data_IF_880785079803
#
_entry.id   IF_880785079803
#
_cell.length_a   1.000
_cell.length_b   1.000
_cell.length_c   1.000
_cell.angle_alpha   90.00
_cell.angle_beta   90.00
_cell.angle_gamma   90.00
#
_symmetry.space_group_name_H-M   'P 1'
#
loop_
_entity.id
_entity.type
_entity.pdbx_description
1 polymer ?
#
# COMPACT_ATOMS: atom_id res chain seq x y z
N UNK A 1 -11.37 -8.68 -26.74
CA UNK A 1 -12.67 -9.24 -26.18
C UNK A 1 -12.58 -10.79 -26.44
N UNK A 2 -12.39 -11.38 -26.91
CA UNK A 2 -12.26 -13.27 -27.56
C UNK A 2 -11.02 -13.57 -26.58
N UNK A 3 -9.61 -12.75 -26.78
CA UNK A 3 -8.61 -12.75 -25.56
C UNK A 3 -8.36 -12.86 -24.30
N UNK A 4 -9.28 -12.08 -24.01
CA UNK A 4 -9.47 -11.23 -21.98
C UNK A 4 -10.27 -12.59 -21.40
N UNK A 5 -11.40 -13.00 -22.62
CA UNK A 5 -12.20 -14.02 -22.22
C UNK A 5 -11.83 -14.88 -21.99
N UNK A 6 -11.01 -15.72 -22.95
CA UNK A 6 -10.05 -17.15 -22.89
C UNK A 6 -9.19 -16.76 -21.45
N UNK A 7 -8.66 -15.87 -21.69
CA UNK A 7 -7.47 -15.65 -20.00
C UNK A 7 -8.33 -15.83 -18.66
N UNK A 8 -9.58 -15.18 -18.57
CA UNK A 8 -10.04 -14.95 -17.93
C UNK A 8 -10.65 -16.60 -17.50
N UNK A 9 -11.02 -17.36 -18.33
CA UNK A 9 -11.40 -18.51 -18.17
C UNK A 9 -10.36 -19.45 -18.09
N UNK A 10 -8.62 -19.18 -18.05
CA UNK A 10 -7.59 -20.32 -17.80
C UNK A 10 -6.98 -19.85 -16.22
N UNK A 11 -7.63 -18.58 -15.56
CA UNK A 11 -7.28 -18.31 -14.83
C UNK A 11 -8.83 -18.90 -13.45
N UNK A 12 -9.82 -19.00 -14.38
CA UNK A 12 -10.34 -19.59 -13.09
C UNK A 12 -11.14 -21.00 -13.40
N UNK A 13 -9.99 -21.84 -13.83
CA UNK A 13 -10.11 -23.45 -14.17
C UNK A 13 -10.61 -23.92 -12.45
N UNK A 14 -10.96 -25.01 -12.28
CA UNK A 14 -11.89 -25.39 -11.40
C UNK A 14 -10.79 -25.70 -9.94
N UNK A 15 -9.52 -25.87 -9.98
CA UNK A 15 -8.59 -26.53 -9.00
C UNK A 15 -8.08 -25.20 -8.35
N UNK A 16 -8.09 -24.21 -8.93
CA UNK A 16 -7.32 -22.65 -8.68
C UNK A 16 -8.44 -21.75 -8.44
N UNK A 17 -9.70 -21.85 -8.35
CA UNK A 17 -11.05 -20.27 -8.19
C UNK A 17 -11.09 -19.81 -7.25
N UNK A 18 -10.65 -20.24 -6.29
CA UNK A 18 -11.05 -19.20 -5.01
C UNK A 18 -9.14 -18.91 -4.35
N UNK A 19 -8.51 -19.54 -4.77
CA UNK A 19 -6.94 -18.42 -4.39
C UNK A 19 -6.82 -17.63 -5.84
N UNK A 20 -7.34 -17.83 -6.88
CA UNK A 20 -7.16 -16.47 -7.69
C UNK A 20 -8.60 -15.35 -7.37
N UNK A 21 -9.56 -15.76 -6.91
CA UNK A 21 -10.33 -15.11 -5.93
C UNK A 21 -9.78 -14.28 -5.30
N UNK A 22 -9.22 -15.14 -4.01
CA UNK A 22 -8.74 -14.44 -2.75
C UNK A 22 -7.57 -12.88 -3.37
N UNK A 23 -6.88 -13.75 -4.45
CA UNK A 23 -5.66 -12.93 -5.35
C UNK A 23 -6.49 -11.49 -5.84
N UNK A 24 -7.37 -11.43 -6.51
CA UNK A 24 -8.00 -10.28 -7.04
C UNK A 24 -8.83 -9.25 -6.19
N UNK A 25 -9.18 -10.38 -5.14
CA UNK A 25 -10.16 -9.19 -3.75
C UNK A 25 -8.79 -8.42 -3.19
N UNK A 26 -7.89 -9.48 -2.66
CA UNK A 26 -6.76 -8.60 -2.00
C UNK A 26 -6.08 -7.10 -2.76
N UNK A 27 -6.17 -7.51 -4.74
CA UNK A 27 -4.99 -6.68 -5.38
C UNK A 27 -6.78 -5.03 -5.05
N UNK A 28 -7.54 -6.04 -5.36
CA UNK A 28 -9.32 -4.85 -5.62
C UNK A 28 -9.18 -4.18 -4.27
N UNK A 29 -8.92 -4.32 -3.45
CA UNK A 29 -9.27 -3.66 -2.07
C UNK A 29 -9.81 -2.67 -2.27
N UNK A 30 -9.92 -1.62 -2.73
CA UNK A 30 -10.62 -0.56 -3.07
C UNK A 30 -12.33 -0.40 -3.16
N UNK A 31 -12.39 -1.30 -4.31
CA UNK A 31 -13.92 -2.63 -4.12
C UNK A 31 -14.48 -2.80 -2.59
N UNK A 32 -13.70 -3.29 -2.09
CA UNK A 32 -14.60 -3.51 -1.10
C UNK A 32 -14.79 -2.51 -0.16
N UNK A 33 -14.30 -1.20 0.33
CA UNK A 33 -14.65 0.53 0.36
C UNK A 33 -15.78 0.34 -0.28
N UNK A 34 -16.16 0.70 -1.37
CA UNK A 34 -17.48 0.60 -2.30
C UNK A 34 -18.93 -0.62 -1.98
N UNK A 35 -17.82 -1.61 -1.89
CA UNK A 35 -18.61 -2.92 -1.39
C UNK A 35 -19.85 -2.88 0.25
N UNK A 36 -18.90 -1.85 0.59
CA UNK A 36 -19.00 -1.29 1.85
C UNK A 36 -20.20 -0.27 2.11
N UNK A 37 -19.72 0.78 0.74
CA UNK A 37 -20.84 1.56 0.88
C UNK A 37 -22.70 1.11 0.13
N UNK A 38 -21.81 0.33 -0.36
CA UNK A 38 -23.67 -0.28 -0.83
C UNK A 38 -24.46 -1.23 0.66
N UNK A 39 -23.58 -2.17 1.27
CA UNK A 39 -24.12 -2.64 1.79
C UNK A 39 -24.91 -2.07 3.35
N UNK A 40 -23.97 -0.94 3.51
CA UNK A 40 -25.01 -0.42 4.43
C UNK A 40 -25.69 0.69 4.35
N UNK A 41 -26.30 0.76 2.88
CA UNK A 41 -27.91 1.48 2.75
C UNK A 41 -28.53 -0.11 2.22
N UNK A 42 -28.35 -1.05 2.27
CA UNK A 42 -29.58 -2.21 2.54
C UNK A 42 -29.87 -2.91 3.70
N UNK A 43 -31.29 -2.20 4.44
CA UNK A 43 -31.64 -1.92 5.33
C UNK A 43 -31.65 -3.67 6.21
N UNK A 44 -30.96 -4.70 5.82
CA UNK A 44 -31.40 -5.69 6.58
C UNK A 44 -29.36 -6.05 6.65
N UNK A 45 -28.69 -5.72 5.57
CA UNK A 45 -27.44 -6.32 6.14
C UNK A 45 -26.56 -4.91 6.43
N UNK A 46 -27.07 -3.47 6.79
CA UNK A 46 -26.15 -2.43 7.15
C UNK A 46 -25.19 -2.92 8.65
N UNK A 47 -25.87 -3.66 9.75
CA UNK A 47 -25.85 -3.81 10.63
C UNK A 47 -24.68 -5.24 11.06
N UNK A 48 -24.32 -5.88 9.85
CA UNK A 48 -23.45 -6.77 9.28
C UNK A 48 -22.15 -6.32 8.57
N UNK A 49 -22.20 -5.38 8.17
CA UNK A 49 -21.62 -4.64 7.10
C UNK A 49 -19.87 -5.09 7.19
N UNK A 50 -19.73 -4.93 8.47
CA UNK A 50 -18.38 -5.17 8.88
C UNK A 50 -17.77 -7.54 8.61
N UNK A 51 -19.08 -7.52 9.40
CA UNK A 51 -18.43 -9.48 8.99
C UNK A 51 -18.73 -9.56 7.34
N UNK A 52 -19.63 -8.94 7.04
CA UNK A 52 -20.04 -9.25 5.36
C UNK A 52 -18.60 -8.81 4.48
N UNK A 53 -18.31 -7.79 4.80
CA UNK A 53 -16.50 -7.61 4.25
C UNK A 53 -15.46 -8.00 4.70
N UNK A 54 -15.63 -9.11 5.78
CA UNK A 54 -14.68 -10.19 6.72
C UNK A 54 -14.71 -11.19 5.54
N UNK A 55 -15.97 -11.51 5.61
CA UNK A 55 -16.59 -13.26 4.86
C UNK A 55 -15.99 -13.15 3.01
N UNK A 56 -16.05 -11.96 2.67
CA UNK A 56 -15.68 -11.94 1.46
C UNK A 56 -14.10 -11.65 1.08
N UNK A 57 -13.31 -11.37 2.50
CA UNK A 57 -12.01 -11.85 2.32
C UNK A 57 -11.28 -13.04 2.86
N UNK A 58 -12.05 -13.34 3.83
CA UNK A 58 -11.70 -14.57 4.88
C UNK A 58 -12.11 -16.00 4.58
N UNK A 59 -13.38 -16.02 3.65
CA UNK A 59 -13.65 -17.47 2.84
C UNK A 59 -12.89 -17.59 1.76
N UNK A 60 -12.48 -16.98 0.37
CA UNK A 60 -11.76 -17.26 -0.50
C UNK A 60 -10.69 -18.00 0.48
N UNK A 61 -9.97 -17.00 1.39
CA UNK A 61 -8.58 -17.71 1.68
C UNK A 61 -8.43 -19.19 2.31
N UNK A 62 -9.80 -19.50 3.31
CA UNK A 62 -10.25 -20.76 4.01
C UNK A 62 -9.98 -21.34 2.82
N UNK A 63 -11.12 -21.46 1.75
CA UNK A 63 -11.17 -22.07 0.32
C UNK A 63 -10.32 -22.50 0.01
N UNK A 64 -8.94 -21.69 0.02
CA UNK A 64 -7.41 -22.11 -0.27
C UNK A 64 -7.08 -22.61 0.29
N UNK A 65 -6.62 -22.31 1.30
CA UNK A 65 -6.14 -23.34 2.31
C UNK A 65 -5.13 -24.73 2.34
N UNK A 66 -5.88 -25.91 1.24
CA UNK A 66 -5.70 -27.03 1.07
C UNK A 66 -4.79 -26.72 -0.15
N UNK A 67 -5.13 -25.82 -1.32
CA UNK A 67 -4.25 -25.86 -2.02
C UNK A 67 -2.96 -25.12 -1.51
N UNK A 68 -2.76 -23.94 -0.68
CA UNK A 68 -1.72 -23.23 0.03
C UNK A 68 -0.66 -24.39 0.54
N UNK A 69 -1.51 -25.08 1.53
CA UNK A 69 -0.56 -26.20 2.32
C UNK A 69 0.71 -26.75 1.83
N UNK A 70 0.11 -26.90 0.29
CA UNK A 70 1.35 -27.73 -0.49
C UNK A 70 2.16 -26.85 -1.15
N UNK A 71 2.08 -25.55 -1.19
CA UNK A 71 3.10 -24.55 -1.45
C UNK A 71 3.83 -23.68 -0.62
N UNK A 72 3.23 -23.91 0.35
CA UNK A 72 4.43 -23.07 2.14
C UNK A 72 4.83 -24.07 2.30
N UNK A 73 6.26 -23.72 2.81
CA UNK A 73 7.52 -24.13 3.33
C UNK A 73 7.26 -24.18 4.85
N UNK A 74 7.98 -24.71 5.94
CA UNK A 74 7.84 -25.07 7.41
C UNK A 74 8.50 -23.31 8.12
N UNK A 75 9.20 -22.89 6.98
CA UNK A 75 9.63 -21.02 7.34
C UNK A 75 7.98 -20.46 6.96
N UNK A 76 7.21 -20.45 6.39
CA UNK A 76 6.35 -19.82 5.74
C UNK A 76 5.59 -19.95 7.28
N UNK A 77 5.07 -21.28 8.31
CA UNK A 77 4.30 -21.02 8.63
C UNK A 77 4.91 -21.00 10.13
N UNK A 78 6.05 -21.00 10.36
CA UNK A 78 7.11 -20.55 11.55
C UNK A 78 6.99 -19.12 11.18
N UNK A 79 7.73 -18.72 10.63
CA UNK A 79 7.26 -16.89 10.33
C UNK A 79 5.99 -16.47 10.93
N UNK A 80 4.56 -16.99 10.46
CA UNK A 80 3.36 -16.77 10.84
C UNK A 80 3.18 -16.80 11.95
N UNK A 81 3.84 -18.52 12.94
CA UNK A 81 3.50 -18.30 14.22
C UNK A 81 4.34 -17.68 14.80
N UNK A 82 5.17 -16.98 14.74
CA UNK A 82 6.20 -16.15 15.30
C UNK A 82 5.67 -14.37 15.46
N UNK A 83 4.79 -14.50 14.79
CA UNK A 83 3.89 -13.26 14.39
C UNK A 83 2.70 -13.28 15.63
N UNK A 84 2.10 -14.50 15.84
CA UNK A 84 1.39 -14.64 16.31
C UNK A 84 1.51 -14.39 18.13
N UNK A 85 2.52 -15.51 17.98
CA UNK A 85 3.29 -15.34 19.38
C UNK A 85 3.34 -13.67 19.96
N UNK A 86 4.31 -12.97 19.05
CA UNK A 86 4.82 -12.27 19.36
C UNK A 86 3.15 -11.28 19.81
N UNK A 87 2.37 -11.08 19.00
CA UNK A 87 1.25 -10.35 19.76
C UNK A 87 0.08 -10.93 20.92
N UNK A 88 0.38 -12.21 20.91
CA UNK A 88 0.15 -12.58 22.12
C UNK A 88 1.04 -12.43 23.26
N UNK A 89 2.08 -12.17 23.38
CA UNK A 89 3.36 -12.15 24.40
C UNK A 89 3.28 -10.48 24.57
N UNK A 90 2.68 -9.77 23.76
CA UNK A 90 2.15 -8.07 24.14
C UNK A 90 1.76 -8.91 25.02
N UNK A 91 0.25 -9.14 25.13
CA UNK A 91 -0.76 -8.80 26.46
C UNK A 91 0.22 -9.45 28.13
N UNK A 92 0.98 -9.90 27.81
CA UNK A 92 1.70 -10.34 29.02
C UNK A 92 3.16 -9.10 29.44
N UNK A 93 3.74 -8.46 28.48
CA UNK A 93 4.39 -7.59 28.79
C UNK A 93 3.87 -6.07 28.75
N UNK A 94 3.29 -5.98 28.17
CA UNK A 94 2.10 -4.73 28.03
C UNK A 94 0.92 -4.66 28.11
N UNK A 95 0.23 -5.05 29.67
CA UNK A 95 -0.93 -5.15 29.84
C UNK A 95 -1.68 -4.20 29.59
N UNK A 96 -0.74 -3.01 30.17
CA UNK A 96 -1.29 -1.78 29.54
C UNK A 96 -2.63 -1.86 28.30
N UNK A 97 -2.37 -2.15 27.47
CA UNK A 97 -2.50 -1.81 25.89
C UNK A 97 -3.57 -3.14 25.62
N UNK A 98 -4.04 -4.15 26.66
CA UNK A 98 -4.88 -4.54 26.02
C UNK A 98 -6.66 -4.60 25.70
N UNK A 99 -6.92 -3.53 26.09
CA UNK A 99 -7.72 -2.65 25.34
C UNK A 99 -7.84 -2.64 23.69
N UNK A 100 -6.58 -1.92 23.63
CA UNK A 100 -6.12 -1.53 22.13
C UNK A 100 -5.61 -2.84 21.05
N UNK A 101 -4.92 -3.70 21.98
CA UNK A 101 -4.47 -5.09 21.44
C UNK A 101 -5.98 -6.03 20.57
N UNK A 102 -7.00 -6.11 21.63
CA UNK A 102 -8.57 -6.20 21.48
C UNK A 102 -9.05 -5.29 20.28
N UNK A 103 -9.03 -4.30 20.28
CA UNK A 103 -9.61 -3.60 19.11
C UNK A 103 -8.84 -3.77 18.01
N UNK A 104 -7.46 -3.82 17.96
CA UNK A 104 -6.82 -4.22 16.56
C UNK A 104 -6.68 -5.59 16.35
N UNK A 105 -7.18 -6.60 17.07
CA UNK A 105 -6.85 -7.87 16.59
C UNK A 105 -6.92 -8.44 15.38
N UNK A 106 -8.15 -7.87 15.26
CA UNK A 106 -8.34 -8.46 13.56
C UNK A 106 -7.89 -7.86 12.72
N UNK A 107 -7.45 -6.51 12.71
CA UNK A 107 -6.94 -6.43 11.66
C UNK A 107 -5.71 -6.29 11.47
N UNK A 108 -5.01 -6.64 12.86
CA UNK A 108 -3.40 -7.04 12.57
C UNK A 108 -3.85 -8.69 12.22
N UNK A 109 -4.11 -9.86 12.88
CA UNK A 109 -4.06 -10.81 12.53
C UNK A 109 -5.15 -11.43 11.77
N UNK A 110 -5.89 -11.29 11.45
CA UNK A 110 -6.86 -11.37 10.67
C UNK A 110 -7.20 -10.62 9.21
N UNK A 111 -6.52 -9.24 8.86
CA UNK A 111 -6.54 -8.59 7.32
C UNK A 111 -5.29 -8.69 7.31
N UNK A 112 -4.16 -7.77 8.36
CA UNK A 112 -2.76 -7.50 7.20
C UNK A 112 -2.04 -8.41 7.50
N UNK A 113 -1.68 -9.28 8.87
CA UNK A 113 -0.32 -10.38 8.89
C UNK A 113 -1.07 -11.80 7.60
N UNK A 114 -1.61 -12.42 7.65
CA UNK A 114 -2.15 -12.98 6.50
C UNK A 114 -1.55 -12.69 4.89
N UNK A 115 -1.46 -11.43 4.64
CA UNK A 115 -1.18 -10.90 3.42
C UNK A 115 -0.11 -11.25 3.07
N UNK A 116 0.99 -11.68 4.06
CA UNK A 116 2.17 -12.56 3.84
C UNK A 116 2.13 -13.95 2.60
N UNK A 117 0.54 -14.59 3.12
CA UNK A 117 0.70 -15.42 1.92
C UNK A 117 0.34 -15.06 0.63
N UNK A 118 -0.52 -14.00 0.58
CA UNK A 118 -0.77 -13.07 -0.48
C UNK A 118 0.49 -13.05 -1.40
N UNK A 119 1.13 -12.35 -0.41
CA UNK A 119 3.06 -12.28 -1.22
C UNK A 119 3.47 -13.42 -1.70
N UNK A 120 3.40 -14.25 -1.35
CA UNK A 120 4.41 -15.83 -1.13
C UNK A 120 3.62 -16.21 -2.79
N UNK A 121 2.18 -15.99 -2.89
CA UNK A 121 1.54 -16.55 -3.69
C UNK A 121 2.09 -15.73 -5.01
N UNK A 122 1.88 -14.67 -5.07
CA UNK A 122 1.92 -13.33 -5.96
C UNK A 122 2.44 -13.67 -7.05
N UNK A 123 1.84 -13.72 -8.40
CA UNK A 123 3.03 -13.92 -9.51
C UNK A 123 2.79 -13.92 -10.89
N UNK A 124 3.76 -13.39 -12.08
CA UNK A 124 3.57 -12.68 -13.06
C UNK A 124 2.23 -12.94 -14.16
N UNK A 125 1.67 -14.30 -13.49
CA UNK A 125 0.35 -14.28 -14.59
C UNK A 125 -0.80 -13.37 -13.90
N UNK A 126 -1.06 -12.99 -12.22
CA UNK A 126 -2.04 -12.21 -12.27
C UNK A 126 -1.49 -10.96 -12.75
N UNK A 127 -0.58 -10.03 -13.56
CA UNK A 127 -0.49 -8.59 -13.53
C UNK A 127 -1.39 -8.21 -14.47
N UNK A 128 -1.70 -9.55 -15.59
CA UNK A 128 -2.75 -8.69 -16.48
C UNK A 128 -4.16 -8.71 -15.71
N UNK A 129 -4.50 -9.66 -15.00
CA UNK A 129 -5.97 -9.06 -14.35
C UNK A 129 -6.20 -8.08 -13.23
N UNK A 130 -4.62 -7.87 -12.44
CA UNK A 130 -4.48 -6.78 -11.63
C UNK A 130 -4.42 -5.33 -12.32
N UNK A 131 -3.78 -5.55 -13.79
CA UNK A 131 -4.06 -4.45 -14.50
C UNK A 131 -5.45 -3.79 -14.87
N UNK A 132 -6.56 -5.01 -14.81
CA UNK A 132 -7.88 -4.64 -15.54
C UNK A 132 -8.56 -4.08 -14.22
N UNK A 133 -8.31 -4.85 -12.36
CA UNK A 133 -9.06 -4.69 -11.81
C UNK A 133 -8.73 -3.06 -11.30
N UNK A 134 -7.51 -2.62 -11.95
CA UNK A 134 -6.47 -1.55 -11.37
C UNK A 134 -7.71 -0.45 -12.51
N UNK A 135 -7.90 -0.50 -13.39
CA UNK A 135 -8.65 -0.10 -14.55
C UNK A 135 -10.04 0.34 -13.87
N UNK A 136 -10.36 -0.85 -13.35
CA UNK A 136 -12.30 -1.02 -12.92
C UNK A 136 -12.11 -0.28 -11.43
N UNK A 137 -11.08 -0.14 -10.67
CA UNK A 137 -10.78 0.60 -9.46
C UNK A 137 -10.91 2.09 -9.46
N UNK A 138 -10.15 2.56 -10.39
CA UNK A 138 -9.67 3.85 -10.95
C UNK A 138 -11.28 4.44 -11.87
N UNK A 139 -12.05 3.59 -12.55
CA UNK A 139 -12.96 4.30 -13.19
C UNK A 139 -14.01 4.36 -12.10
N UNK A 140 -14.08 3.11 -11.38
CA UNK A 140 -15.27 3.14 -9.87
C UNK A 140 -14.90 4.65 -9.43
N UNK A 141 -13.47 4.80 -9.03
CA UNK A 141 -13.45 5.98 -8.44
C UNK A 141 -13.85 7.80 -9.02
N UNK A 142 -13.99 7.46 -9.96
CA UNK A 142 -14.26 8.74 -10.76
C UNK A 142 -15.83 9.09 -9.99
N UNK A 143 -17.03 7.72 -10.05
CA UNK A 143 -18.14 8.14 -9.73
C UNK A 143 -18.56 8.95 -8.42
N UNK A 144 -17.41 8.24 -7.59
CA UNK A 144 -17.10 8.34 -5.86
C UNK A 144 -16.16 9.86 -5.77
N UNK A 145 -15.72 10.73 -7.15
CA UNK A 145 -14.96 11.59 -7.04
C UNK A 145 -16.01 12.98 -6.66
N UNK A 146 -16.70 13.35 -7.14
CA UNK A 146 -17.80 14.02 -6.65
C UNK A 146 -18.17 13.94 -5.35
N UNK A 147 -18.32 12.95 -4.50
CA UNK A 147 -19.23 12.67 -3.46
C UNK A 147 -17.83 12.69 -2.44
N UNK A 148 -16.78 12.89 -2.48
CA UNK A 148 -15.16 12.96 -1.98
C UNK A 148 -15.48 14.57 -1.75
N UNK A 149 -15.18 15.00 -3.22
CA UNK A 149 -14.97 15.80 -3.17
C UNK A 149 -15.83 17.33 -2.52
N UNK A 150 -17.61 16.65 -2.09
CA UNK A 150 -18.26 17.63 -1.40
C UNK A 150 -17.79 17.58 -0.19
N UNK A 151 -17.88 15.98 0.16
CA UNK A 151 -17.01 16.03 1.94
C UNK A 151 -16.19 16.85 1.82
N UNK A 152 -14.95 16.94 1.49
CA UNK A 152 -13.78 17.69 1.43
C UNK A 152 -13.93 19.26 1.50
N UNK A 153 -14.81 19.42 0.91
CA UNK A 153 -15.60 21.10 1.45
C UNK A 153 -16.14 21.30 2.39
N UNK A 154 -17.05 20.62 2.59
CA UNK A 154 -17.90 21.15 3.87
C UNK A 154 -17.11 20.34 5.87
N UNK A 155 -16.16 19.49 5.74
CA UNK A 155 -16.09 19.37 7.12
C UNK A 155 -14.42 19.42 7.32
N UNK A 156 -13.70 20.65 8.05
CA UNK A 156 -12.37 20.52 8.46
C UNK A 156 -11.77 19.89 8.79
N UNK A 157 -11.91 18.78 9.46
CA UNK A 157 -10.83 18.13 9.93
C UNK A 157 -11.57 16.28 9.96
N UNK A 158 -12.95 16.03 10.15
CA UNK A 158 -13.21 14.33 9.91
C UNK A 158 -12.96 13.74 8.41
N UNK A 159 -13.00 15.01 7.49
CA UNK A 159 -13.15 14.65 6.26
C UNK A 159 -11.67 14.21 5.79
N UNK A 160 -10.39 14.97 6.13
CA UNK A 160 -9.02 14.74 5.71
C UNK A 160 -8.81 13.07 6.00
N UNK A 161 -9.44 12.00 7.10
CA UNK A 161 -9.13 10.75 7.33
C UNK A 161 -9.47 10.11 5.81
N UNK A 162 -11.11 10.29 5.79
CA UNK A 162 -11.52 9.40 4.85
C UNK A 162 -10.78 9.62 3.19
N UNK A 163 -10.61 11.12 3.36
CA UNK A 163 -9.53 11.63 1.88
C UNK A 163 -8.17 11.26 1.46
N UNK A 164 -7.54 10.60 2.90
CA UNK A 164 -6.21 10.06 3.23
C UNK A 164 -6.45 8.42 2.68
N UNK A 165 -7.53 7.64 3.31
CA UNK A 165 -7.57 6.00 3.14
C UNK A 165 -7.85 6.37 1.65
N UNK A 166 -8.81 6.56 1.10
CA UNK A 166 -9.24 6.88 -0.62
C UNK A 166 -8.01 6.67 -1.22
N UNK A 167 -7.73 7.96 -0.91
CA UNK A 167 -5.99 8.40 -1.61
C UNK A 167 -4.66 7.05 -1.58
N UNK A 168 -5.20 6.29 -0.31
CA UNK A 168 -3.89 5.27 -0.39
C UNK A 168 -4.23 3.90 -1.19
N UNK A 169 -6.13 3.45 -1.22
CA UNK A 169 -6.17 2.61 -1.43
C UNK A 169 -6.45 3.30 -2.84
N UNK A 170 -6.14 3.67 -3.63
CA UNK A 170 -6.02 3.74 -5.56
C UNK A 170 -4.64 3.91 -5.59
N UNK A 171 -3.54 4.35 -4.74
CA UNK A 171 -2.03 4.22 -5.20
C UNK A 171 -1.94 3.31 -5.98
N UNK A 172 -1.60 2.17 -5.36
CA UNK A 172 -1.34 1.14 -5.76
C UNK A 172 -1.58 0.61 -7.27
N UNK A 173 -3.12 0.82 -7.36
CA UNK A 173 -3.48 0.97 -8.79
C UNK A 173 -3.15 2.08 -9.80
N UNK A 174 -2.70 3.36 -9.47
CA UNK A 174 -2.15 4.30 -10.27
C UNK A 174 -0.68 3.63 -10.51
N UNK A 175 0.00 3.29 -9.48
CA UNK A 175 0.97 2.85 -9.87
C UNK A 175 1.38 1.71 -10.33
N UNK A 176 0.52 0.83 -10.90
CA UNK A 176 0.79 -0.32 -11.64
C UNK A 176 0.48 0.22 -13.21
N UNK A 177 -0.39 0.90 -13.36
CA UNK A 177 -0.81 1.73 -14.74
C UNK A 177 0.41 2.63 -15.10
N UNK A 178 0.66 3.30 -14.26
CA UNK A 178 2.07 4.34 -14.67
C UNK A 178 3.46 3.11 -14.99
N UNK A 179 3.60 1.78 -14.17
CA UNK A 179 4.33 1.19 -14.74
C UNK A 179 4.13 0.25 -15.80
N UNK A 180 2.95 -0.04 -16.67
CA UNK A 180 2.49 -0.39 -17.36
C UNK A 180 2.67 0.20 -18.61
N UNK A 181 2.16 2.31 -18.41
CA UNK A 181 2.28 2.86 -19.36
C UNK A 181 3.86 2.79 -19.47
N UNK A 182 4.88 2.85 -18.77
CA UNK A 182 6.27 3.41 -18.82
C UNK A 182 6.88 1.61 -19.47
N UNK A 183 6.14 0.89 -19.48
CA UNK A 183 7.11 -0.44 -20.19
C UNK A 183 6.10 -0.51 -22.34
N UNK A 184 4.85 -0.19 -21.85
CA UNK A 184 4.46 -0.30 -23.25
C UNK A 184 3.64 0.84 -23.70
N UNK A 185 3.76 1.16 -24.39
CA UNK A 185 2.68 2.41 -25.07
C UNK A 185 1.42 1.82 -25.24
N UNK A 186 0.23 2.30 -24.67
CA UNK A 186 -1.16 1.75 -24.34
C UNK A 186 -1.97 3.15 -23.76
N UNK A 187 -2.98 3.59 -24.83
CA UNK A 187 -3.66 4.71 -24.50
C UNK A 187 -4.62 5.29 -23.69
N UNK A 188 -5.20 3.14 -23.53
CA UNK A 188 -6.09 3.12 -21.95
C UNK A 188 -5.66 3.45 -20.76
N UNK A 189 -4.16 2.30 -20.55
CA UNK A 189 -3.64 2.75 -19.19
C UNK A 189 -3.03 4.21 -19.61
N UNK A 190 -2.41 4.55 -19.92
CA UNK A 190 -2.04 6.30 -20.03
C UNK A 190 -3.40 6.90 -19.34
N UNK A 191 -4.66 7.27 -19.83
CA UNK A 191 -5.98 7.75 -19.68
C UNK A 191 -6.35 7.65 -18.07
N UNK A 192 -6.18 6.23 -17.99
CA UNK A 192 -6.69 5.85 -16.41
C UNK A 192 -5.38 6.01 -15.79
N UNK A 193 -4.35 6.14 -15.88
CA UNK A 193 -3.56 6.41 -14.88
C UNK A 193 -3.46 7.83 -14.37
N UNK A 194 -3.54 8.84 -15.75
CA UNK A 194 -3.75 10.41 -15.32
C UNK A 194 -5.28 10.62 -14.36
N UNK A 195 -5.98 9.86 -14.84
CA UNK A 195 -7.35 9.91 -14.12
C UNK A 195 -6.91 9.83 -12.78
N UNK A 196 -6.59 8.59 -12.33
CA UNK A 196 -6.03 8.14 -10.98
C UNK A 196 -5.44 9.15 -10.26
N UNK A 197 -3.98 10.30 -11.25
CA UNK A 197 -3.53 11.13 -10.56
C UNK A 197 -4.46 11.88 -10.07
N UNK A 198 -5.42 12.63 -10.99
CA UNK A 198 -6.15 13.55 -10.77
C UNK A 198 -6.95 13.33 -9.47
N UNK A 199 -6.86 12.16 -9.41
CA UNK A 199 -8.03 11.72 -8.17
C UNK A 199 -6.52 11.66 -6.85
N UNK A 200 -5.91 11.47 -7.10
CA UNK A 200 -4.97 11.60 -5.76
C UNK A 200 -5.04 12.84 -5.31
N UNK A 201 -4.52 13.94 -6.55
CA UNK A 201 -4.07 15.55 -6.09
C UNK A 201 -5.73 15.86 -5.72
N UNK A 202 -7.24 15.76 -6.23
CA UNK A 202 -8.10 16.03 -5.81
C UNK A 202 -8.48 15.64 -4.10
N UNK A 203 -7.61 14.42 -3.66
CA UNK A 203 -7.71 14.14 -2.16
C UNK A 203 -6.97 15.08 -1.06
N UNK A 204 -6.22 15.88 -1.83
CA UNK A 204 -5.84 16.90 -0.83
C UNK A 204 -4.46 16.19 -0.03
N UNK A 205 -4.38 15.12 -0.11
CA UNK A 205 -2.87 14.28 0.43
C UNK A 205 -1.91 13.88 -0.27
N UNK A 206 -0.85 14.60 0.16
CA UNK A 206 0.78 14.99 -0.15
C UNK A 206 1.35 13.07 -0.65
N UNK A 207 1.22 12.64 0.52
CA UNK A 207 1.77 11.24 0.79
C UNK A 207 1.95 9.94 -0.13
N UNK A 208 0.61 10.20 -1.10
CA UNK A 208 0.46 9.35 -2.10
C UNK A 208 1.21 9.76 -3.21
N UNK A 209 1.21 10.57 -3.71
CA UNK A 209 2.02 11.65 -4.07
C UNK A 209 3.33 11.37 -4.48
N UNK A 210 4.17 11.44 -3.18
CA UNK A 210 5.41 10.66 -2.77
C UNK A 210 5.60 9.41 -3.02
N UNK A 211 4.79 9.08 -2.77
CA UNK A 211 5.03 7.76 -2.81
C UNK A 211 4.98 7.01 -4.38
N UNK A 212 3.88 7.61 -5.16
CA UNK A 212 3.92 7.38 -6.56
C UNK A 212 5.57 7.71 -7.03
N UNK A 213 5.65 9.58 -6.96
CA UNK A 213 7.08 9.75 -7.60
C UNK A 213 8.38 9.10 -7.05
N UNK A 214 8.45 8.29 -5.88
CA UNK A 214 9.52 7.17 -5.57
C UNK A 214 9.10 6.10 -6.41
N UNK A 215 8.45 5.85 -6.21
CA UNK A 215 8.47 4.51 -7.51
C UNK A 215 8.40 5.66 -9.03
N UNK A 216 7.95 6.10 -9.70
CA UNK A 216 8.35 6.87 -11.02
C UNK A 216 9.99 7.19 -11.01
N UNK A 217 10.79 7.56 -9.97
CA UNK A 217 12.25 8.18 -10.33
C UNK A 217 12.82 7.18 -10.04
N UNK A 218 12.81 6.22 -9.16
CA UNK A 218 13.12 4.25 -9.32
C UNK A 218 13.22 4.05 -10.56
N UNK A 219 12.16 3.69 -11.06
CA UNK A 219 11.96 3.08 -12.26
C UNK A 219 12.09 3.68 -13.11
N UNK A 220 12.27 5.07 -13.48
CA UNK A 220 13.24 6.09 -14.26
C UNK A 220 14.75 5.73 -14.41
N UNK A 221 15.24 5.85 -13.43
CA UNK A 221 16.81 5.67 -13.00
C UNK A 221 17.26 4.08 -13.55
N UNK A 222 16.73 2.85 -13.07
CA UNK A 222 17.43 2.02 -13.20
C UNK A 222 16.76 1.23 -14.08
N UNK A 223 15.25 1.25 -14.71
CA UNK A 223 14.50 0.13 -15.02
C UNK A 223 14.44 0.70 -16.81
N UNK A 224 14.45 2.10 -16.73
CA UNK A 224 14.04 2.82 -18.27
C UNK A 224 15.72 2.53 -19.18
N UNK A 225 15.63 1.24 -19.88
CA UNK A 225 16.58 0.51 -20.94
C UNK A 225 16.23 1.16 -22.21
N UNK A 226 16.56 2.18 -23.01
CA UNK A 226 16.59 2.72 -24.22
C UNK A 226 17.94 3.19 -25.50
N UNK A 227 17.93 2.36 -26.41
CA UNK A 227 19.17 2.31 -27.12
C UNK A 227 19.53 3.97 -27.15
N UNK A 228 19.43 4.63 -26.42
CA UNK A 228 20.13 6.16 -26.14
C UNK A 228 19.50 6.57 -25.11
N UNK A 229 19.49 5.53 -24.26
CA UNK A 229 18.93 5.85 -22.49
C UNK A 229 19.18 7.11 -21.94
N UNK A 230 20.79 7.30 -22.64
CA UNK A 230 21.58 8.74 -21.75
C UNK A 230 20.59 9.93 -22.42
N UNK A 231 20.60 10.15 -23.30
CA UNK A 231 19.84 11.15 -24.22
C UNK A 231 18.63 11.43 -23.91
N UNK A 232 18.17 10.33 -23.98
CA UNK A 232 16.40 10.47 -23.40
C UNK A 232 16.35 10.40 -22.22
N UNK A 233 16.80 10.02 -21.55
CA UNK A 233 16.94 10.97 -20.03
C UNK A 233 17.53 12.01 -19.69
N UNK A 234 18.74 12.42 -20.35
CA UNK A 234 18.57 13.31 -20.83
C UNK A 234 17.87 15.23 -20.75
N UNK A 235 16.80 14.39 -21.98
CA UNK A 235 15.83 15.22 -22.97
C UNK A 235 14.80 15.43 -21.38
N UNK A 236 14.08 14.00 -21.30
CA UNK A 236 12.97 14.14 -19.99
C UNK A 236 13.84 14.93 -18.69
N UNK A 237 15.11 14.85 -18.07
CA UNK A 237 15.75 15.54 -16.80
C UNK A 237 15.31 17.07 -17.60
N UNK A 238 15.27 17.70 -18.67
CA UNK A 238 15.59 18.97 -19.19
C UNK A 238 14.00 19.78 -19.45
N UNK A 239 13.09 18.74 -20.29
CA UNK A 239 11.93 18.95 -19.97
C UNK A 239 11.52 19.11 -18.99
N UNK A 240 11.41 17.89 -17.77
CA UNK A 240 11.27 18.50 -16.40
C UNK A 240 11.66 19.51 -15.96
N UNK A 241 12.87 19.83 -16.20
CA UNK A 241 13.60 21.37 -15.68
C UNK A 241 12.74 22.40 -15.97
N UNK A 242 12.15 22.61 -17.76
CA UNK A 242 11.42 23.40 -17.30
C UNK A 242 10.51 23.55 -17.00
N UNK A 243 9.55 22.45 -17.36
CA UNK A 243 7.93 22.61 -16.55
C UNK A 243 8.24 22.93 -15.25
N UNK A 244 9.13 22.46 -14.33
CA UNK A 244 9.98 23.30 -13.09
C UNK A 244 9.62 24.89 -12.62
N UNK A 245 10.00 25.31 -13.66
CA UNK A 245 9.99 27.06 -13.88
C UNK A 245 8.80 27.49 -14.16
N UNK A 246 8.18 26.94 -14.74
CA UNK A 246 6.42 27.04 -15.23
C UNK A 246 5.70 26.03 -13.90
N UNK A 247 5.70 26.32 -12.60
CA UNK A 247 5.13 24.73 -11.84
C UNK A 247 4.37 26.01 -11.33
N UNK A 248 5.06 26.77 -10.94
CA UNK A 248 3.79 27.70 -10.15
C UNK A 248 2.58 28.37 -10.91
N UNK A 249 2.30 28.35 -11.95
CA UNK A 249 1.71 28.90 -13.17
C UNK A 249 0.67 27.91 -13.67
N UNK A 250 1.27 26.76 -13.57
CA UNK A 250 0.45 25.40 -14.26
C UNK A 250 -0.10 24.78 -12.99
N UNK A 251 0.27 25.04 -11.50
CA UNK A 251 -0.51 24.52 -10.58
C UNK A 251 -1.56 25.35 -10.32
N UNK A 252 -1.30 26.87 -10.62
CA UNK A 252 -2.74 27.53 -10.22
C UNK A 252 -3.35 27.68 -11.26
N UNK A 253 -3.39 27.19 -12.47
CA UNK A 253 -4.51 27.09 -13.56
C UNK A 253 -4.66 25.41 -13.22
N UNK A 254 -4.37 24.40 -12.72
CA UNK A 254 -4.91 23.12 -11.93
C UNK A 254 -6.08 23.92 -11.15
N UNK A 255 -5.02 24.89 -9.83
CA UNK A 255 -6.20 25.19 -8.42
C UNK A 255 -7.28 26.03 -9.47
N UNK A 256 -7.29 26.84 -10.49
CA UNK A 256 -8.72 27.56 -10.92
C UNK A 256 -9.50 26.61 -11.49
N UNK A 257 -8.73 25.32 -12.33
CA UNK A 257 -10.00 24.43 -12.78
C UNK A 257 -10.57 23.31 -11.50
N UNK A 258 -9.79 23.04 -10.87
CA UNK A 258 -10.49 22.19 -9.52
C UNK A 258 -11.46 22.78 -8.89
N UNK A 259 -11.57 24.33 -8.85
CA UNK A 259 -12.25 25.03 -8.10
C UNK A 259 -13.91 25.14 -9.06
N UNK A 260 -13.34 25.26 -9.82
CA UNK A 260 -14.56 25.18 -11.29
C UNK A 260 -15.47 24.05 -11.24
N UNK A 261 -14.58 22.78 -10.74
CA UNK A 261 -14.96 21.65 -11.03
C UNK A 261 -15.50 21.29 -9.52
N UNK A 262 -15.35 22.11 -8.38
CA UNK A 262 -15.65 21.91 -6.97
C UNK A 262 -15.02 20.83 -6.19
N UNK A 263 -13.68 20.57 -6.92
CA UNK A 263 -12.76 19.65 -6.29
C UNK A 263 -11.91 20.51 -4.96
N UNK A 264 -11.50 19.67 -4.31
CA UNK A 264 -10.39 20.61 -3.21
C UNK A 264 -8.86 20.73 -3.83
N UNK A 265 -8.54 22.01 -3.41
CA UNK A 265 -7.44 22.82 -4.13
C UNK A 265 -6.54 22.98 -2.72
N UNK A 266 -6.98 21.90 -1.89
CA UNK A 266 -6.02 21.85 -0.72
C UNK A 266 -4.40 21.80 -0.81
N UNK A 267 -4.10 20.99 -1.68
CA UNK A 267 -2.62 20.56 -1.84
C UNK A 267 -1.94 21.64 -3.04
N UNK A 268 -2.92 22.15 -4.00
CA UNK A 268 -2.47 22.86 -4.95
C UNK A 268 -1.99 24.19 -4.06
N UNK A 269 -3.31 24.64 -3.27
CA UNK A 269 -3.01 25.62 -2.43
C UNK A 269 -1.41 25.67 -1.89
N UNK A 270 -1.44 25.05 -0.94
CA UNK A 270 0.11 24.33 -0.78
C UNK A 270 1.29 24.31 -1.39
N UNK A 271 1.19 24.56 -2.54
CA UNK A 271 2.20 24.06 -3.42
C UNK A 271 2.64 25.60 -4.01
N UNK A 272 1.35 26.54 -4.06
CA UNK A 272 1.68 28.02 -4.41
C UNK A 272 2.26 28.90 -2.90
N UNK A 273 1.44 28.48 -2.01
CA UNK A 273 1.71 28.95 -0.86
C UNK A 273 3.29 28.90 -0.31
N UNK A 274 3.74 28.00 -0.93
CA UNK A 274 5.20 27.13 -0.48
C UNK A 274 5.12 26.37 0.93
N UNK A 275 3.88 26.43 1.20
CA UNK A 275 3.84 25.46 2.24
C UNK A 275 3.58 24.26 2.30
N UNK A 276 4.34 23.64 1.28
CA UNK A 276 4.47 21.97 0.91
C UNK A 276 5.44 21.24 2.34
N UNK A 277 6.30 22.72 2.72
CA UNK A 277 7.13 21.29 3.85
C UNK A 277 6.49 21.51 5.06
N UNK A 278 5.62 22.55 5.00
CA UNK A 278 4.83 22.04 6.68
C UNK A 278 4.70 21.03 7.00
N UNK A 279 4.46 20.48 8.59
CA UNK A 279 5.09 18.88 8.65
C UNK A 279 3.63 18.82 9.29
N UNK A 280 2.11 19.76 9.26
CA UNK A 280 0.95 19.18 9.66
C UNK A 280 1.39 19.07 11.43
N UNK A 281 1.96 19.60 11.91
CA UNK A 281 2.09 18.72 13.16
C UNK A 281 2.78 17.51 13.41
N UNK A 282 3.09 16.91 13.05
CA UNK A 282 4.04 15.73 12.62
C UNK A 282 5.03 15.89 13.49
N UNK A 283 5.74 16.36 13.28
CA UNK A 283 7.07 17.00 14.35
C UNK A 283 6.70 17.27 15.75
N UNK A 284 5.81 17.43 16.31
CA UNK A 284 5.51 17.66 17.51
C UNK A 284 4.76 16.07 18.25
N UNK A 285 4.72 15.76 17.23
CA UNK A 285 4.25 13.98 17.81
C UNK A 285 5.58 13.16 18.11
N UNK A 286 6.31 13.24 17.10
CA UNK A 286 7.51 12.59 17.08
C UNK A 286 8.20 13.16 18.13
N UNK A 287 8.29 14.17 18.94
CA UNK A 287 9.31 14.63 20.08
C UNK A 287 8.20 14.03 21.27
N UNK A 288 7.41 14.13 21.40
CA UNK A 288 6.30 13.05 22.05
C UNK A 288 6.39 12.28 22.55
N UNK A 289 6.83 11.13 21.40
CA UNK A 289 6.74 9.92 20.95
C UNK A 289 8.03 9.62 21.43
N UNK A 290 9.44 10.64 20.91
CA UNK A 290 10.75 10.16 21.64
C UNK A 290 10.34 10.30 23.50
N UNK A 291 10.15 11.30 23.69
CA UNK A 291 10.38 11.51 25.41
C UNK A 291 9.41 10.63 25.76
N UNK A 292 8.63 9.68 25.59
CA UNK A 292 7.44 8.37 26.02
C UNK A 292 8.85 7.43 25.83
N UNK A 293 9.48 6.85 24.88
CA UNK A 293 10.15 5.77 24.68
C UNK A 293 11.63 5.97 25.53
N UNK A 294 12.35 7.20 25.39
CA UNK A 294 13.33 7.31 26.56
C UNK A 294 12.46 7.04 28.03
N UNK A 295 11.36 7.67 28.22
CA UNK A 295 11.10 6.97 29.68
C UNK A 295 10.41 5.82 29.83
N UNK A 296 10.46 4.99 28.93
CA UNK A 296 10.02 3.19 28.59
C UNK A 296 11.36 2.23 28.97
N UNK A 297 10.65 1.14 28.37
CA UNK A 297 11.48 0.19 28.50
C UNK A 297 12.63 0.47 27.51
N UNK A 298 13.73 0.24 27.09
CA UNK A 298 14.70 0.29 25.99
C UNK A 298 14.70 -0.87 25.36
N UNK A 299 14.31 -2.11 25.98
CA UNK A 299 14.47 -3.35 25.18
C UNK A 299 12.52 -3.69 24.51
N UNK A 300 11.52 -3.31 25.27
CA UNK A 300 10.42 -3.38 24.41
C UNK A 300 9.42 -2.81 24.26
N UNK A 301 10.26 -1.20 24.49
CA UNK A 301 9.21 -0.45 23.98
C UNK A 301 7.81 0.20 24.91
N UNK A 302 7.15 0.30 24.40
CA UNK A 302 5.48 0.40 24.74
C UNK A 302 4.86 -0.59 23.99
N UNK A 303 5.11 -1.37 23.62
CA UNK A 303 4.28 -2.04 22.68
C UNK A 303 3.50 -2.56 21.71
N UNK A 304 2.96 -2.83 21.37
CA UNK A 304 2.19 -3.21 19.97
C UNK A 304 0.53 -1.79 20.35
N UNK A 305 0.32 -0.97 19.69
CA UNK A 305 -1.21 0.30 19.80
C UNK A 305 -0.73 1.15 21.09
N UNK A 306 0.79 0.63 22.30
CA UNK A 306 0.81 1.42 23.25
C UNK A 306 0.82 3.37 22.37
N UNK A 307 0.75 3.50 21.66
CA UNK A 307 0.64 5.09 20.77
C UNK A 307 -0.66 5.55 21.00
N UNK A 308 -1.81 4.53 20.88
CA UNK A 308 -3.19 4.39 21.15
C UNK A 308 -3.41 4.98 23.07
N UNK A 309 -2.50 4.86 24.13
CA UNK A 309 -2.83 5.18 25.15
C UNK A 309 -2.91 6.90 25.03
N UNK A 310 -2.32 7.50 24.40
CA UNK A 310 -1.56 8.65 24.93
C UNK A 310 -2.22 9.29 23.43
N UNK A 311 -3.29 8.82 23.27
CA UNK A 311 -4.42 9.62 22.16
C UNK A 311 -4.24 9.56 20.93
N UNK A 312 -2.40 8.77 20.28
CA UNK A 312 -2.57 8.87 18.75
C UNK A 312 -2.79 7.67 18.39
N UNK A 313 -3.67 7.48 17.23
CA UNK A 313 -3.68 6.43 16.48
C UNK A 313 -1.97 5.35 16.06
N UNK A 314 -1.49 6.55 15.64
CA UNK A 314 0.41 6.04 14.91
C UNK A 314 1.12 7.09 15.35
N UNK A 315 2.29 6.82 15.24
CA UNK A 315 3.57 7.84 14.85
C UNK A 315 3.82 8.56 13.72
N UNK A 316 3.41 8.11 12.81
CA UNK A 316 3.76 8.95 11.31
C UNK A 316 5.13 8.79 10.89
N UNK A 317 5.53 7.52 11.29
CA UNK A 317 7.30 7.45 11.11
C UNK A 317 7.46 6.04 11.82
N UNK A 318 7.66 5.05 10.26
CA UNK A 318 7.79 3.49 10.40
C UNK A 318 9.06 3.91 11.37
N UNK A 319 9.89 4.33 11.61
CA UNK A 319 11.55 4.14 12.46
C UNK A 319 10.90 4.16 13.88
N UNK A 320 10.18 5.23 14.42
CA UNK A 320 9.67 5.04 15.57
C UNK A 320 8.43 4.32 15.96
N UNK A 321 7.73 3.80 14.91
CA UNK A 321 6.88 2.85 15.32
C UNK A 321 6.99 1.44 15.27
N UNK A 322 8.62 0.92 14.99
CA UNK A 322 8.92 0.15 15.28
C UNK A 322 10.14 0.50 16.56
N UNK A 323 10.54 1.68 16.52
CA UNK A 323 11.15 1.36 17.82
C UNK A 323 9.71 1.54 19.34
N UNK A 324 9.09 2.03 18.83
CA UNK A 324 7.70 1.74 20.45
C UNK A 324 7.41 0.65 20.74
N UNK A 325 7.01 -0.30 19.34
CA UNK A 325 6.99 -1.35 19.39
C UNK A 325 8.01 -2.72 19.80
N UNK A 326 9.44 -2.36 19.64
CA UNK A 326 9.57 -3.30 19.91
C UNK A 326 11.15 -2.69 20.75
N UNK A 327 11.47 -1.65 21.12
CA UNK A 327 12.17 -0.87 21.55
C UNK A 327 13.35 -0.31 20.33
N UNK A 328 14.33 0.66 21.59
CA UNK A 328 15.17 0.98 20.19
C UNK A 328 15.99 0.15 19.22
N UNK A 329 16.58 -0.78 20.53
CA UNK A 329 17.98 -1.29 19.42
C UNK A 329 16.92 -2.54 18.76
N UNK A 330 16.37 -3.65 19.43
CA UNK A 330 15.56 -4.72 18.47
C UNK A 330 14.58 -4.11 17.49
N UNK A 331 13.94 -3.16 17.67
CA UNK A 331 12.78 -2.31 16.33
C UNK A 331 14.03 -1.49 15.33
N UNK A 332 14.92 -1.36 15.65
CA UNK A 332 16.02 -0.47 14.93
C UNK A 332 17.15 -1.75 13.74
N UNK A 333 16.83 -3.32 14.10
CA UNK A 333 17.31 -4.01 13.74
C UNK A 333 16.44 -4.87 12.93
N UNK A 334 14.73 -5.07 13.27
CA UNK A 334 14.06 -5.28 12.57
C UNK A 334 13.71 -4.62 11.29
N UNK A 335 13.60 -3.75 11.17
CA UNK A 335 13.22 -2.38 10.07
C UNK A 335 14.56 -2.50 9.30
N UNK A 336 15.76 -2.83 9.32
CA UNK A 336 16.97 -2.59 8.72
C UNK A 336 17.18 -4.10 8.42
N UNK A 337 16.84 -5.06 9.04
CA UNK A 337 16.74 -6.92 8.54
C UNK A 337 15.60 -6.79 6.64
N UNK A 338 14.08 -6.12 7.32
CA UNK A 338 13.12 -6.10 6.20
C UNK A 338 13.58 -5.38 5.14
N UNK A 339 14.57 -3.93 5.29
CA UNK A 339 15.39 -3.03 4.40
C UNK A 339 16.33 -4.34 3.53
N UNK A 340 16.87 -4.71 4.02
CA UNK A 340 17.91 -5.74 3.67
C UNK A 340 17.29 -6.94 3.04
N UNK A 341 16.15 -7.72 3.14
CA UNK A 341 15.35 -8.57 2.61
C UNK A 341 14.85 -8.25 1.40
N UNK A 342 14.23 -6.45 1.04
CA UNK A 342 13.92 -6.07 -0.14
C UNK A 342 15.19 -6.10 -1.04
N UNK A 343 16.43 -5.33 -0.22
CA UNK A 343 17.33 -5.36 -1.31
C UNK A 343 18.06 -6.53 -2.00
N UNK A 344 17.83 -7.89 -1.14
CA UNK A 344 18.65 -9.01 -1.55
C UNK A 344 17.53 -9.64 -2.62
N UNK A 345 15.81 -9.38 -2.65
CA UNK A 345 15.42 -9.76 -3.57
C UNK A 345 14.94 -9.29 -4.52
N UNK A 346 15.66 -7.71 -4.78
CA UNK A 346 15.77 -7.18 -5.53
C UNK A 346 17.33 -7.97 -6.43
N UNK A 347 17.97 -8.15 -5.87
CA UNK A 347 19.11 -8.65 -6.32
C UNK A 347 18.86 -9.90 -7.02
N UNK A 348 18.64 -10.63 -6.21
CA UNK A 348 17.92 -12.03 -6.69
C UNK A 348 17.22 -12.34 -7.55
N UNK A 349 15.66 -11.33 -7.85
CA UNK A 349 14.79 -11.27 -9.08
C UNK A 349 15.58 -11.39 -10.33
N UNK A 350 14.91 -12.83 -11.04
CA UNK A 350 15.26 -13.13 -12.00
C UNK A 350 15.11 -12.05 -13.15
N UNK A 351 13.40 -11.42 -12.94
CA UNK A 351 12.65 -11.22 -13.99
C UNK A 351 12.27 -9.28 -13.62
N UNK A 352 12.38 -8.91 -14.46
CA UNK A 352 12.19 -7.51 -14.80
C UNK A 352 10.77 -6.69 -13.82
N UNK A 353 9.66 -7.89 -13.97
CA UNK A 353 8.64 -7.89 -13.39
C UNK A 353 8.78 -8.17 -11.62
N UNK A 354 9.38 -8.76 -11.59
CA UNK A 354 9.58 -9.42 -9.90
C UNK A 354 10.61 -7.94 -9.04
N UNK A 355 11.24 -7.17 -9.62
CA UNK A 355 11.92 -6.12 -9.48
C UNK A 355 11.29 -4.85 -9.14
N UNK A 356 10.10 -4.99 -10.51
CA UNK A 356 9.13 -3.59 -10.33
C UNK A 356 8.20 -3.86 -9.37
N UNK A 357 7.96 -5.20 -9.19
CA UNK A 357 6.47 -5.25 -8.24
C UNK A 357 7.71 -5.14 -6.71
N UNK A 358 8.51 -5.58 -6.17
CA UNK A 358 9.03 -5.18 -5.20
C UNK A 358 9.24 -3.85 -4.84
N UNK A 359 9.79 -2.95 -5.76
CA UNK A 359 9.78 -1.41 -5.56
C UNK A 359 8.42 -0.66 -5.67
N UNK A 360 7.36 -0.80 -6.12
CA UNK A 360 5.86 -0.66 -6.49
C UNK A 360 5.81 -0.94 -4.97
N UNK A 361 5.71 -1.96 -4.39
CA UNK A 361 5.23 -2.52 -3.44
C UNK A 361 5.76 -1.94 -2.26
N UNK A 362 7.44 -1.68 -2.14
CA UNK A 362 7.81 -1.12 -1.57
C UNK A 362 7.44 0.76 -1.35
N UNK A 363 7.13 1.28 -2.66
CA UNK A 363 6.55 2.49 -2.61
C UNK A 363 5.55 2.87 -1.73
N UNK A 364 4.42 2.23 -1.96
CA UNK A 364 3.24 2.18 -1.53
C UNK A 364 3.06 1.75 0.13
N UNK A 365 3.92 0.93 0.54
CA UNK A 365 4.31 0.48 1.75
C UNK A 365 5.05 1.18 3.01
N UNK A 366 6.59 1.05 2.64
CA UNK A 366 7.70 1.26 3.33
C UNK A 366 7.44 3.04 3.07
N UNK A 367 7.63 3.70 2.06
CA UNK A 367 7.29 5.37 1.76
C UNK A 367 6.60 5.90 2.87
N UNK A 368 5.23 4.95 2.23
CA UNK A 368 3.70 5.28 2.60
C UNK A 368 3.93 5.15 4.38
N UNK A 369 4.38 4.70 5.25
CA UNK A 369 4.77 4.37 6.59
C UNK A 369 5.34 5.56 7.30
N UNK A 370 6.38 6.00 6.44
CA UNK A 370 7.16 7.23 6.93
C UNK A 370 6.25 8.22 6.44
N UNK A 371 5.19 8.07 6.07
CA UNK A 371 4.41 9.63 6.11
C UNK A 371 2.72 9.32 7.16
N UNK A 372 2.45 7.64 7.23
CA UNK A 372 1.05 7.80 7.31
C UNK A 372 1.43 6.31 7.86
N UNK A 373 0.30 5.88 8.98
CA UNK A 373 -0.32 4.29 9.00
C UNK A 373 0.69 3.98 9.74
N UNK A 374 0.62 2.25 10.49
CA UNK A 374 1.53 1.81 11.33
C UNK A 374 1.64 0.38 10.39
N UNK A 375 2.63 -0.44 10.73
CA UNK A 375 3.39 -1.45 9.99
C UNK A 375 2.06 -3.14 10.35
N UNK A 376 1.44 -3.05 11.49
CA UNK A 376 0.79 -3.72 12.05
C UNK A 376 -0.41 -3.92 11.58
N UNK A 377 -1.38 -2.86 10.80
CA UNK A 377 -2.10 -3.23 10.05
C UNK A 377 -1.98 -2.96 8.47
N UNK A 378 -0.92 -2.45 7.82
CA UNK A 378 -0.50 -2.39 6.55
C UNK A 378 -0.60 -3.79 6.38
N UNK A 379 -1.48 -3.94 5.07
CA UNK A 379 -1.93 -5.25 4.54
C UNK A 379 -0.47 -5.12 3.68
N UNK A 380 -0.45 -4.73 2.86
CA UNK A 380 0.88 -4.85 1.54
C UNK A 380 2.12 -4.74 2.39
N UNK A 381 2.64 -4.49 3.80
CA UNK A 381 4.05 -4.37 4.40
C UNK A 381 4.24 -5.82 4.40
N UNK A 382 2.82 -6.78 5.15
CA UNK A 382 3.42 -8.41 5.15
C UNK A 382 3.31 -8.76 3.68
N UNK A 383 2.12 -8.39 2.43
CA UNK A 383 2.44 -9.00 1.22
C UNK A 383 4.01 -8.93 0.67
N UNK A 384 4.31 -7.58 1.13
CA UNK A 384 6.34 -7.49 0.38
C UNK A 384 7.46 -8.13 0.99
N UNK A 385 7.17 -8.55 2.49
CA UNK A 385 7.71 -9.52 2.95
C UNK A 385 7.58 -10.61 2.47
N UNK A 386 6.39 -11.22 2.33
CA UNK A 386 6.02 -12.36 1.38
C UNK A 386 6.60 -12.68 0.32
N UNK A 387 6.52 -11.49 -0.36
CA UNK A 387 6.98 -11.63 -2.10
C UNK A 387 8.47 -11.53 -2.05
N UNK A 388 9.04 -10.96 -1.05
CA UNK A 388 10.73 -10.88 -1.12
C UNK A 388 11.25 -12.66 -0.36
N UNK A 389 10.32 -13.23 0.23
CA UNK A 389 10.77 -14.29 1.13
C UNK A 389 10.51 -15.11 -0.32
N UNK A 390 9.14 -15.22 -1.10
CA UNK A 390 9.32 -16.03 -2.37
C UNK A 390 10.86 -16.03 -3.31
N UNK A 391 10.66 -15.13 -3.46
CA UNK A 391 11.87 -14.48 -4.84
C UNK A 391 13.17 -15.30 -4.10
N UNK A 392 13.66 -15.07 -2.60
CA UNK A 392 14.49 -15.91 -2.19
C UNK A 392 14.80 -17.45 -2.03
N UNK A 393 13.46 -17.89 -1.61
CA UNK A 393 12.77 -19.23 -1.33
C UNK A 393 13.18 -20.31 -3.00
N UNK A 394 12.25 -19.31 -3.88
CA UNK A 394 12.83 -20.04 -5.23
C UNK A 394 14.51 -19.85 -5.70
N UNK A 395 15.20 -18.70 -5.65
CA UNK A 395 16.34 -19.07 -5.89
C UNK A 395 17.41 -20.16 -5.02
N UNK A 396 16.97 -20.59 -3.72
CA UNK A 396 17.43 -21.65 -3.06
C UNK A 396 17.29 -22.89 -3.53
N UNK A 397 16.06 -23.31 -3.69
CA UNK A 397 15.31 -24.16 -4.48
C UNK A 397 16.09 -24.76 -6.23
N UNK A 398 16.38 -23.42 -7.03
CA UNK A 398 16.94 -23.62 -8.26
C UNK A 398 18.39 -24.14 -7.62
N UNK A 399 19.10 -23.56 -6.98
CA UNK A 399 20.23 -24.36 -6.83
C UNK A 399 20.48 -25.46 -6.51
N UNK A 400 19.76 -26.27 -5.59
CA UNK A 400 19.93 -27.66 -5.28
C UNK A 400 19.18 -28.97 -5.96
N UNK A 401 18.74 -27.83 -6.65
CA UNK A 401 18.21 -29.06 -8.35
C UNK A 401 18.94 -28.93 -9.36
N UNK A 402 20.37 -28.27 -9.13
CA UNK A 402 21.44 -28.26 -10.19
C UNK A 402 22.96 -28.93 -9.66
N UNK A 403 22.93 -29.32 -7.97
CA UNK A 403 23.92 -29.74 -7.44
C UNK A 403 23.29 -31.59 -7.76
#
# INVERSE_FOLDING_TARGET
MKSVLTYLKSLFTHKDVFLNIFMCIVWGNMLLGYTRGIINHLPLLNQYTDQVIIAIVVIPLFLSIPLLINKFTLFDYTFFAILIVIYVTNYAIHPENTEYLNKNAYNCLCLASPMYFWGRIADEKYYKIFTYISIICIAMSVFYFAHYAQIAKNISDVASDDNMYAAYNILPHVTLLLWNSLNRFNILHIVFMIVGVLFLLSCGTRGPLVCLAFFGIIYFIFFMNFKFAFLIKGIILSIAGIMLLFLHEIISYMAFMFTGLNLSTRILDKFISGELGNDSGRSSIKIVFYKILDNSDSITGIGYFGSQRFGYIYPHDIILDFQLSYGYVLGDILLASICCLCVLAIYYSKTKHERCMIIMMFSFTIIKLFLSSTFLTEMFFYALIGYCCKILLDNKNAKISHE
#
